data_IF_744492235680
#
_entry.id   IF_744492235680
#
_cell.length_a   1.000
_cell.length_b   1.000
_cell.length_c   1.000
_cell.angle_alpha   90.00
_cell.angle_beta   90.00
_cell.angle_gamma   90.00
#
_symmetry.space_group_name_H-M   'P 1'
#
loop_
_entity.id
_entity.type
_entity.pdbx_description
1 polymer ?
#
# COMPACT_ATOMS: atom_id res chain seq x y z
N UNK A 1 -19.27 -41.71 33.60
CA UNK A 1 -18.56 -41.29 32.68
C UNK A 1 -18.47 -40.30 31.42
N UNK A 2 -19.95 -40.34 31.18
CA UNK A 2 -20.53 -40.19 29.81
C UNK A 2 -20.50 -38.67 29.53
N UNK A 3 -20.41 -37.60 30.99
CA UNK A 3 -20.83 -36.20 30.94
C UNK A 3 -19.45 -35.37 31.01
N UNK A 4 -18.27 -35.89 31.32
CA UNK A 4 -17.27 -35.47 30.96
C UNK A 4 -16.73 -35.44 29.45
N UNK A 5 -16.65 -36.30 28.78
CA UNK A 5 -16.78 -36.67 27.65
C UNK A 5 -17.32 -35.58 26.42
N UNK A 6 -18.85 -35.04 27.06
CA UNK A 6 -19.30 -34.06 26.35
C UNK A 6 -18.99 -32.88 26.13
N UNK A 7 -18.50 -32.13 27.87
CA UNK A 7 -17.98 -31.36 28.06
C UNK A 7 -16.34 -30.87 27.48
N UNK A 8 -15.63 -31.86 27.30
CA UNK A 8 -14.75 -31.60 26.52
C UNK A 8 -14.66 -31.37 25.31
N UNK A 9 -15.82 -32.58 24.44
CA UNK A 9 -16.39 -31.82 23.24
C UNK A 9 -17.08 -30.91 22.84
N UNK A 10 -17.60 -30.15 24.15
CA UNK A 10 -18.15 -28.51 23.63
C UNK A 10 -16.99 -27.43 23.52
N UNK A 11 -15.79 -27.46 24.33
CA UNK A 11 -15.11 -26.96 25.30
C UNK A 11 -14.11 -26.73 23.34
N UNK A 12 -13.89 -28.02 22.99
CA UNK A 12 -13.21 -27.86 21.47
C UNK A 12 -13.96 -27.46 20.54
N UNK A 13 -15.42 -27.06 20.40
CA UNK A 13 -16.06 -26.68 19.69
C UNK A 13 -16.36 -24.53 20.02
N UNK A 14 -16.13 -24.48 20.99
CA UNK A 14 -16.21 -23.29 21.71
C UNK A 14 -15.19 -22.72 21.20
N UNK A 15 -13.59 -23.25 21.30
CA UNK A 15 -12.47 -22.78 20.76
C UNK A 15 -12.33 -22.48 19.44
N UNK A 16 -13.06 -23.19 18.62
CA UNK A 16 -12.48 -23.51 17.08
C UNK A 16 -13.75 -21.69 16.56
N UNK A 17 -14.57 -21.80 17.39
CA UNK A 17 -15.98 -20.58 16.55
C UNK A 17 -15.43 -19.47 17.71
N UNK A 18 -14.46 -19.63 18.48
CA UNK A 18 -13.96 -18.16 19.02
C UNK A 18 -13.09 -17.90 18.23
N UNK A 19 -12.09 -18.76 17.44
CA UNK A 19 -11.29 -18.40 16.92
C UNK A 19 -11.81 -18.02 14.81
N UNK A 20 -12.70 -18.19 15.00
CA UNK A 20 -13.23 -17.65 14.15
C UNK A 20 -14.61 -16.36 13.94
N UNK A 21 -14.88 -16.00 14.96
CA UNK A 21 -15.75 -15.02 15.38
C UNK A 21 -14.71 -13.68 15.88
N UNK A 22 -13.50 -13.63 16.13
CA UNK A 22 -12.52 -12.55 16.00
C UNK A 22 -12.01 -12.05 14.51
N UNK A 23 -12.89 -12.46 13.48
CA UNK A 23 -11.75 -11.99 12.65
C UNK A 23 -12.75 -10.91 11.79
N UNK A 24 -13.30 -9.82 12.29
CA UNK A 24 -13.98 -8.88 11.90
C UNK A 24 -13.19 -7.65 12.35
N UNK A 25 -11.94 -7.66 12.86
CA UNK A 25 -10.55 -6.28 12.69
C UNK A 25 -10.72 -6.65 11.05
N UNK A 26 -10.48 -5.86 9.97
CA UNK A 26 -9.89 -5.69 8.97
C UNK A 26 -8.40 -6.20 9.05
N UNK A 27 -7.77 -7.36 8.46
CA UNK A 27 -6.35 -7.71 8.54
C UNK A 27 -6.25 -7.28 7.59
N UNK A 28 -5.15 -6.31 7.55
CA UNK A 28 -4.57 -5.84 6.06
C UNK A 28 -3.97 -7.04 5.68
N UNK A 29 -4.33 -7.14 4.44
CA UNK A 29 -3.69 -8.21 3.23
C UNK A 29 -2.15 -7.71 2.43
N UNK A 30 -2.08 -6.57 2.69
CA UNK A 30 -0.41 -5.78 1.80
C UNK A 30 0.83 -6.25 2.94
N UNK A 31 2.05 -6.39 2.29
CA UNK A 31 3.14 -6.54 2.79
C UNK A 31 4.06 -5.23 1.75
N UNK A 32 4.45 -4.41 1.92
CA UNK A 32 5.50 -3.68 1.43
C UNK A 32 6.81 -3.74 1.97
N UNK A 33 7.70 -4.40 1.61
CA UNK A 33 9.16 -4.12 1.61
C UNK A 33 9.97 -2.97 1.36
N UNK A 34 11.49 -2.98 1.55
CA UNK A 34 12.41 -1.89 1.10
C UNK A 34 13.10 -1.87 0.10
N UNK A 35 12.69 -2.75 -0.94
CA UNK A 35 13.16 -2.89 -2.35
C UNK A 35 12.11 -2.75 -3.05
N UNK A 36 11.04 -2.14 -2.53
CA UNK A 36 9.96 -1.68 -3.61
C UNK A 36 8.77 -2.84 -4.01
N UNK A 37 8.93 -4.08 -2.99
CA UNK A 37 7.92 -5.19 -3.32
C UNK A 37 6.93 -4.82 -2.45
N UNK A 38 5.95 -5.19 -3.38
CA UNK A 38 4.31 -5.41 -2.33
C UNK A 38 3.86 -6.78 -3.03
N UNK A 39 3.78 -7.14 -1.65
CA UNK A 39 2.82 -8.83 -1.62
C UNK A 39 1.29 -8.52 -1.34
N UNK A 40 0.37 -9.17 -1.69
CA UNK A 40 -1.05 -9.11 -1.49
C UNK A 40 -1.81 -10.01 -1.09
N UNK A 41 -2.12 -10.57 0.12
CA UNK A 41 -2.81 -12.03 0.27
C UNK A 41 -4.49 -11.42 -0.14
N UNK A 42 -5.35 -11.38 -0.98
CA UNK A 42 -6.37 -11.34 -1.57
C UNK A 42 -6.74 -11.54 -3.33
N UNK A 43 -8.13 -12.15 -3.04
CA UNK A 43 -8.46 -12.67 -4.26
C UNK A 43 -9.76 -11.81 -4.97
N UNK A 44 -10.44 -10.59 -3.86
CA UNK A 44 -10.81 -9.71 -4.09
C UNK A 44 -10.47 -8.75 -5.61
N UNK A 45 -10.87 -8.87 -6.81
CA UNK A 45 -10.74 -8.39 -7.46
C UNK A 45 -10.89 -7.21 -7.75
N UNK A 46 -11.49 -6.45 -7.15
CA UNK A 46 -11.53 -4.87 -6.53
C UNK A 46 -10.36 -3.94 -5.78
N UNK A 47 -9.51 -5.25 -4.88
CA UNK A 47 -8.46 -4.72 -4.80
C UNK A 47 -7.43 -4.93 -5.24
N UNK A 48 -7.12 -5.43 -6.11
CA UNK A 48 -6.43 -6.17 -6.91
C UNK A 48 -6.44 -4.98 -8.59
N UNK A 49 -7.46 -4.83 -8.40
CA UNK A 49 -7.70 -3.08 -9.08
C UNK A 49 -7.11 -2.13 -8.58
N UNK A 50 -7.54 -1.78 -7.71
CA UNK A 50 -6.97 -0.68 -6.71
C UNK A 50 -5.68 -0.56 -6.54
N UNK A 51 -5.01 -1.38 -6.26
CA UNK A 51 -3.54 -1.73 -6.30
C UNK A 51 -2.41 -1.24 -7.29
N UNK A 52 -3.29 -1.94 -8.41
CA UNK A 52 -2.82 -1.96 -9.98
C UNK A 52 -3.09 -0.31 -10.16
N UNK A 53 -3.71 0.32 -9.84
CA UNK A 53 -3.41 1.91 -10.47
C UNK A 53 -2.34 2.28 -9.75
N UNK A 54 -1.38 1.75 -9.05
CA UNK A 54 -0.16 2.90 -8.63
C UNK A 54 0.75 1.84 -8.28
N UNK A 55 1.05 0.35 -8.65
CA UNK A 55 2.20 -0.22 -8.70
C UNK A 55 1.52 -1.48 -10.12
N UNK A 56 2.96 -1.37 -10.57
CA UNK A 56 3.54 -2.70 -11.82
C UNK A 56 2.90 -4.20 -10.89
N UNK A 57 2.04 -4.68 -11.83
CA UNK A 57 1.78 -6.52 -11.51
C UNK A 57 2.72 -6.85 -12.13
N UNK A 58 3.92 -8.10 -11.12
CA UNK A 58 4.69 -9.10 -11.73
C UNK A 58 4.05 -10.17 -12.18
N UNK A 59 3.42 -10.66 -11.03
CA UNK A 59 2.76 -12.42 -10.62
C UNK A 59 1.17 -12.09 -10.12
N UNK A 60 0.57 -13.34 -10.53
CA UNK A 60 -0.88 -12.95 -10.03
C UNK A 60 -1.41 -14.76 -9.94
N UNK A 61 -1.20 -15.19 -8.83
CA UNK A 61 -1.78 -16.34 -7.90
C UNK A 61 -3.25 -16.04 -7.34
N UNK A 62 -3.62 -17.25 -7.42
CA UNK A 62 -5.02 -17.50 -6.84
C UNK A 62 -5.40 -16.36 -5.57
N UNK A 63 -4.88 -16.40 -4.74
CA UNK A 63 -4.50 -15.70 -3.06
C UNK A 63 -3.72 -15.08 -2.88
N UNK A 64 -2.66 -14.75 -4.01
CA UNK A 64 -1.77 -13.90 -3.58
C UNK A 64 -1.05 -13.77 -4.79
N UNK A 65 -0.60 -12.01 -5.05
CA UNK A 65 -0.26 -11.09 -5.77
C UNK A 65 1.30 -10.56 -5.54
N UNK A 66 2.49 -10.37 -6.57
CA UNK A 66 3.45 -9.30 -6.27
C UNK A 66 3.32 -8.71 -7.37
N UNK A 67 3.90 -7.51 -7.16
CA UNK A 67 4.11 -6.90 -7.91
C UNK A 67 5.32 -5.61 -7.23
N UNK A 68 5.84 -4.45 -8.07
CA UNK A 68 6.33 -3.20 -8.08
C UNK A 68 6.15 -2.29 -8.07
N UNK A 69 6.48 -0.86 -6.70
CA UNK A 69 6.39 0.35 -7.30
C UNK A 69 7.42 0.65 -7.79
N UNK A 70 6.98 0.96 -9.04
CA UNK A 70 7.89 1.96 -9.91
C UNK A 70 7.79 3.51 -10.32
N UNK A 71 8.73 4.72 -10.25
CA UNK A 71 8.66 5.63 -10.61
C UNK A 71 7.46 5.96 -11.92
N UNK A 72 7.30 4.94 -12.64
CA UNK A 72 6.23 5.22 -13.78
C UNK A 72 4.68 5.04 -13.75
N UNK A 73 4.45 3.79 -12.70
CA UNK A 73 3.67 3.05 -12.31
C UNK A 73 2.99 4.57 -11.32
N UNK A 74 3.96 5.08 -10.55
CA UNK A 74 3.61 5.94 -9.61
C UNK A 74 3.45 7.55 -10.34
N UNK A 75 3.81 7.68 -11.37
CA UNK A 75 3.59 8.32 -12.08
C UNK A 75 2.46 8.89 -13.02
N UNK A 76 2.22 7.27 -13.54
CA UNK A 76 1.18 7.15 -14.41
C UNK A 76 -0.10 7.54 -13.22
N UNK A 77 -0.43 6.88 -12.37
CA UNK A 77 -1.18 7.10 -10.92
C UNK A 77 -1.42 8.56 -10.55
N UNK A 78 -0.30 9.47 -10.87
CA UNK A 78 -0.55 11.30 -10.30
C UNK A 78 -0.80 12.03 -11.84
N UNK A 79 -0.87 11.18 -12.72
CA UNK A 79 -1.58 11.74 -14.14
C UNK A 79 -3.47 11.70 -13.65
N UNK A 80 -3.76 10.27 -13.36
CA UNK A 80 -4.97 10.14 -12.93
C UNK A 80 -5.70 10.56 -12.06
N UNK A 81 -4.70 12.00 -11.30
CA UNK A 81 -5.36 12.30 -10.48
C UNK A 81 -5.34 11.77 -8.67
N UNK A 82 -4.09 10.44 -8.44
CA UNK A 82 -3.75 10.10 -7.10
C UNK A 82 -2.56 10.56 -6.67
N UNK A 83 -3.25 11.33 -5.42
CA UNK A 83 -1.77 11.37 -4.38
C UNK A 83 -1.12 11.12 -3.84
N UNK A 84 0.72 11.04 -3.35
CA UNK A 84 1.16 10.65 -2.72
C UNK A 84 0.68 9.90 -1.74
N UNK A 85 -0.39 11.04 -0.95
CA UNK A 85 -0.48 10.76 0.15
C UNK A 85 -1.78 9.91 0.04
N UNK A 86 -2.70 9.87 -0.90
CA UNK A 86 -3.65 8.87 -1.16
C UNK A 86 -2.95 7.24 -1.22
N UNK A 87 -1.89 7.00 -1.56
CA UNK A 87 -1.55 5.56 -1.94
C UNK A 87 -0.61 5.47 -0.49
N UNK A 88 0.32 6.18 0.05
CA UNK A 88 0.72 6.20 1.22
C UNK A 88 -0.35 5.43 2.51
N UNK A 89 -1.42 6.00 2.13
CA UNK A 89 -2.68 6.19 3.21
C UNK A 89 -3.33 4.90 2.42
N UNK A 90 -3.87 4.46 1.89
CA UNK A 90 -4.00 3.34 1.14
C UNK A 90 -2.96 2.11 1.27
N UNK A 91 -1.95 2.12 1.19
CA UNK A 91 -1.28 1.06 1.60
C UNK A 91 -0.92 1.10 3.35
N UNK A 92 -0.90 1.85 3.96
CA UNK A 92 -1.09 1.78 5.83
C UNK A 92 -2.19 1.34 6.08
N UNK A 93 -3.68 1.53 5.95
CA UNK A 93 -5.07 1.28 6.38
C UNK A 93 -5.02 -0.31 5.89
N UNK A 94 -4.53 -1.04 4.82
CA UNK A 94 -4.38 -1.99 4.28
C UNK A 94 -3.28 -2.89 4.55
N UNK A 95 -2.47 -2.68 5.41
CA UNK A 95 -1.14 -3.38 5.93
C UNK A 95 -1.07 -4.42 6.82
N UNK A 96 -0.65 -5.79 6.69
CA UNK A 96 -0.57 -6.82 7.08
C UNK A 96 0.00 -6.34 8.85
N UNK A 97 -0.99 -6.62 10.21
CA UNK A 97 -0.67 -6.05 11.36
C UNK A 97 0.80 -6.47 11.80
N UNK A 98 1.33 -7.54 11.20
CA UNK A 98 2.62 -8.16 11.08
C UNK A 98 3.84 -6.68 10.92
N UNK A 99 3.53 -6.12 10.22
CA UNK A 99 3.93 -5.04 9.34
C UNK A 99 4.06 -3.53 10.59
N UNK A 100 3.36 -3.58 11.74
CA UNK A 100 3.52 -2.75 12.39
C UNK A 100 4.39 -3.26 13.59
N UNK A 101 5.37 -2.53 13.52
CA UNK A 101 6.42 -2.49 14.85
C UNK A 101 6.76 -1.49 15.90
N UNK A 102 6.58 -1.94 17.27
CA UNK A 102 7.00 -0.65 18.20
C UNK A 102 8.17 0.28 17.76
N UNK A 103 8.98 -0.24 17.43
CA UNK A 103 10.63 0.21 16.98
C UNK A 103 10.23 1.52 15.46
N UNK A 104 9.29 1.46 14.80
CA UNK A 104 9.04 1.83 13.41
C UNK A 104 7.67 2.98 13.87
N UNK A 105 8.32 4.19 13.54
CA UNK A 105 7.03 5.64 13.62
C UNK A 105 5.77 5.40 12.12
N UNK A 106 6.38 4.66 11.00
CA UNK A 106 5.29 3.98 10.35
C UNK A 106 5.44 2.77 9.94
N UNK A 107 4.24 1.96 9.89
CA UNK A 107 3.91 0.76 9.41
C UNK A 107 4.60 0.56 7.96
N UNK A 108 4.55 1.37 6.99
CA UNK A 108 5.25 1.35 5.44
C UNK A 108 6.88 1.81 5.78
N UNK A 109 7.62 1.20 5.25
CA UNK A 109 9.29 1.87 5.64
C UNK A 109 9.34 2.90 4.86
N UNK A 110 10.02 4.19 5.73
CA UNK A 110 9.96 5.74 5.34
C UNK A 110 10.73 5.96 3.79
N UNK A 111 11.47 5.12 3.49
CA UNK A 111 12.27 5.28 2.52
C UNK A 111 11.22 4.76 1.16
N UNK A 112 10.41 4.55 1.09
CA UNK A 112 9.16 4.27 0.13
C UNK A 112 8.02 4.76 0.32
N UNK A 113 7.63 5.48 1.23
CA UNK A 113 7.07 6.88 1.80
C UNK A 113 7.59 8.27 0.79
N UNK A 114 9.23 8.18 1.18
CA UNK A 114 9.81 9.63 1.10
C UNK A 114 9.69 9.60 -0.52
N UNK A 115 10.05 8.24 -1.70
CA UNK A 115 10.32 8.24 -2.59
C UNK A 115 9.09 8.62 -3.44
N UNK A 116 7.74 7.89 -3.10
CA UNK A 116 6.78 8.40 -3.71
C UNK A 116 6.43 9.81 -3.62
N UNK A 117 6.79 10.33 -2.76
CA UNK A 117 6.06 11.68 -2.44
C UNK A 117 7.56 12.78 -3.15
N UNK A 118 8.86 12.01 -3.46
CA UNK A 118 9.55 12.55 -4.24
C UNK A 118 9.23 12.71 -5.67
N UNK A 119 8.37 11.37 -6.21
CA UNK A 119 7.78 11.14 -7.31
C UNK A 119 7.10 11.79 -7.61
N UNK A 120 6.28 12.36 -7.20
CA UNK A 120 5.05 13.46 -7.06
C UNK A 120 5.50 14.79 -6.99
N UNK A 121 6.28 15.11 -6.24
CA UNK A 121 6.91 16.60 -6.47
C UNK A 121 7.95 16.89 -7.86
N UNK A 122 8.50 15.76 -8.60
CA UNK A 122 9.44 15.71 -9.43
C UNK A 122 8.12 16.41 -11.07
N UNK A 123 7.09 16.69 -10.72
CA UNK A 123 5.92 16.46 -11.78
C UNK A 123 5.89 18.48 -11.70
N UNK A 124 5.80 18.59 -10.62
CA UNK A 124 5.97 20.14 -10.08
C UNK A 124 7.50 21.14 -10.29
N UNK A 125 7.83 20.85 -10.86
CA UNK A 125 9.46 21.32 -11.12
C UNK A 125 9.07 22.47 -12.20
N UNK A 126 8.16 22.97 -12.79
CA UNK A 126 8.02 23.91 -14.03
C UNK A 126 7.11 24.87 -13.09
N UNK A 127 7.81 25.82 -13.02
CA UNK A 127 6.74 27.58 -13.02
C UNK A 127 6.86 28.15 -14.19
N UNK A 128 5.37 28.82 -14.44
CA UNK A 128 5.23 29.69 -15.89
C UNK A 128 5.59 30.71 -14.81
N UNK A 129 6.74 31.78 -15.36
CA UNK A 129 6.76 32.91 -14.81
C UNK A 129 6.10 34.21 -16.84
N UNK A 130 5.13 35.32 -16.40
CA UNK A 130 4.86 35.84 -17.29
C UNK A 130 5.91 37.14 -17.39
N UNK A 131 6.89 37.09 -18.62
CA UNK A 131 8.29 38.11 -18.48
C UNK A 131 8.26 38.53 -19.96
N UNK A 132 9.19 39.57 -20.49
CA UNK A 132 9.52 39.72 -21.32
C UNK A 132 11.24 40.14 -21.18
N UNK A 133 11.64 39.06 -21.85
CA UNK A 133 12.97 38.86 -22.56
C UNK A 133 13.29 40.23 -23.23
N UNK A 134 14.33 41.01 -22.50
CA UNK A 134 14.92 42.18 -23.63
C UNK A 134 16.82 41.53 -23.75
N UNK A 135 16.68 41.42 -24.92
CA UNK A 135 17.96 41.10 -25.02
C UNK A 135 18.79 42.05 -26.08
N UNK A 136 20.06 42.19 -26.59
CA UNK A 136 20.47 43.22 -27.63
C UNK A 136 20.95 45.02 -27.24
N UNK A 137 21.18 44.73 -26.39
CA UNK A 137 21.84 45.95 -25.25
C UNK A 137 23.15 46.89 -26.12
N UNK A 138 22.64 47.52 -27.09
CA UNK A 138 24.23 48.26 -27.75
C UNK A 138 25.19 48.66 -27.14
N UNK A 139 25.44 48.72 -25.72
CA UNK A 139 26.71 48.92 -25.09
C UNK A 139 26.46 48.89 -23.85
N UNK A 140 27.54 48.63 -23.06
CA UNK A 140 27.96 48.68 -21.65
C UNK A 140 28.81 49.80 -21.14
#
# INVERSE_FOLDING_TARGET
>A
MTRLFESVRRNFQLSNLALTQQHNKRQGFIVVETNYRVYAYTESPLQIALLTLFIELNYRFPKFIAGLITRDSVRTAFKNGITAKQITHYLSMHAHPNMYSEKRSTVIPGTIIDQIFLWEQERNRLTFCDGVLYSQFNSQ
#
